data_IF_971446297159
#
_entry.id   IF_971446297159
#
_cell.length_a   1.000
_cell.length_b   1.000
_cell.length_c   1.000
_cell.angle_alpha   90.00
_cell.angle_beta   90.00
_cell.angle_gamma   90.00
#
_symmetry.space_group_name_H-M   'P 1'
#
loop_
_entity.id
_entity.type
_entity.pdbx_description
1 polymer ?
#
# COMPACT_ATOMS: atom_id res chain seq x y z
N UNK A 1 32.85 -61.46 20.16
CA UNK A 1 33.71 -59.94 19.82
C UNK A 1 32.91 -59.14 20.17
N UNK A 2 33.79 -58.52 21.14
CA UNK A 2 33.55 -56.44 21.33
C UNK A 2 31.94 -56.38 22.09
N UNK A 3 31.85 -56.02 23.81
CA UNK A 3 31.62 -55.14 24.22
C UNK A 3 31.26 -53.96 23.71
N UNK A 4 29.98 -53.23 23.88
CA UNK A 4 29.85 -52.01 25.27
C UNK A 4 28.45 -51.37 24.83
N UNK A 5 27.68 -52.01 26.24
CA UNK A 5 27.86 -50.84 27.58
C UNK A 5 27.29 -49.49 27.13
N UNK A 6 26.04 -49.36 27.70
CA UNK A 6 25.62 -47.90 27.90
C UNK A 6 25.72 -47.38 29.38
N UNK A 7 26.36 -46.13 29.33
CA UNK A 7 26.80 -45.29 30.46
C UNK A 7 24.54 -44.91 31.45
N UNK A 8 25.60 -45.14 32.59
CA UNK A 8 24.87 -44.88 34.02
C UNK A 8 23.84 -43.75 34.20
N UNK A 9 23.34 -42.63 33.21
CA UNK A 9 22.70 -42.08 33.22
C UNK A 9 21.11 -41.64 32.47
N UNK A 10 20.03 -42.26 33.27
CA UNK A 10 18.55 -42.17 32.67
C UNK A 10 18.31 -40.61 33.16
N UNK A 11 17.94 -39.96 31.96
CA UNK A 11 17.20 -38.66 32.06
C UNK A 11 16.36 -38.54 30.76
N UNK A 12 14.90 -39.03 30.77
CA UNK A 12 13.77 -38.78 30.92
C UNK A 12 13.74 -37.30 29.59
N UNK A 13 12.82 -37.81 29.01
CA UNK A 13 11.11 -36.90 27.98
C UNK A 13 11.62 -35.35 28.34
N UNK A 14 12.18 -35.00 27.36
CA UNK A 14 11.78 -33.03 27.31
C UNK A 14 11.25 -33.05 25.87
N UNK A 15 9.75 -32.44 25.99
CA UNK A 15 9.16 -32.20 24.69
C UNK A 15 10.28 -31.21 24.47
N UNK A 16 10.39 -31.79 23.05
CA UNK A 16 11.56 -30.73 22.31
C UNK A 16 10.95 -29.27 21.85
N UNK A 17 11.73 -28.61 22.42
CA UNK A 17 11.54 -27.04 22.25
C UNK A 17 10.77 -26.81 20.80
N UNK A 18 9.31 -26.05 21.11
CA UNK A 18 9.02 -25.06 19.54
C UNK A 18 10.16 -24.54 19.01
N UNK A 19 10.05 -24.38 17.78
CA UNK A 19 11.23 -23.80 16.36
C UNK A 19 10.97 -22.57 17.20
N UNK A 20 12.04 -21.12 16.95
CA UNK A 20 11.65 -20.01 17.37
C UNK A 20 11.33 -19.37 16.21
N UNK A 21 10.26 -18.80 16.20
CA UNK A 21 9.09 -18.21 15.38
C UNK A 21 9.70 -16.76 15.50
N UNK A 22 11.04 -16.38 15.81
CA UNK A 22 11.72 -15.01 15.55
C UNK A 22 11.47 -14.12 13.87
N UNK A 23 11.37 -14.99 13.07
CA UNK A 23 11.30 -14.33 11.69
C UNK A 23 10.13 -14.19 11.26
N UNK A 24 8.84 -14.90 12.41
CA UNK A 24 7.22 -14.53 11.63
C UNK A 24 7.10 -13.31 12.19
N UNK A 25 6.86 -13.31 13.61
CA UNK A 25 6.42 -12.30 14.65
C UNK A 25 6.44 -10.72 13.67
N UNK A 26 7.84 -10.42 12.83
CA UNK A 26 8.15 -9.33 12.65
C UNK A 26 8.02 -9.07 11.47
N UNK A 27 7.61 -10.01 10.48
CA UNK A 27 6.82 -9.81 9.25
C UNK A 27 5.54 -9.48 8.79
N UNK A 28 4.40 -10.14 10.42
CA UNK A 28 3.36 -10.15 10.74
C UNK A 28 3.18 -8.63 11.04
N UNK A 29 4.18 -8.13 12.41
CA UNK A 29 4.23 -6.98 12.63
C UNK A 29 4.08 -5.89 11.31
N UNK A 30 5.12 -6.04 10.32
CA UNK A 30 5.56 -5.31 9.09
C UNK A 30 4.30 -5.29 8.19
N UNK A 31 3.96 -6.31 7.83
CA UNK A 31 2.31 -6.41 7.25
C UNK A 31 0.95 -5.41 8.37
N UNK A 32 0.66 -5.71 9.16
CA UNK A 32 -0.05 -5.13 9.63
C UNK A 32 0.60 -3.47 9.61
N UNK A 33 1.83 -2.95 10.15
CA UNK A 33 1.64 -1.51 10.29
C UNK A 33 1.63 -1.47 8.21
N UNK A 34 2.22 -2.04 7.23
CA UNK A 34 1.76 -1.20 5.96
C UNK A 34 0.29 -1.38 5.72
N UNK A 35 -0.24 -2.12 6.28
CA UNK A 35 -2.39 -2.10 5.95
C UNK A 35 -2.84 -1.07 7.09
N UNK A 36 -2.42 -0.60 8.04
CA UNK A 36 -2.52 0.72 8.30
C UNK A 36 -2.23 1.79 8.00
N UNK A 37 -1.03 2.16 7.29
CA UNK A 37 -0.81 3.21 5.97
C UNK A 37 -1.66 3.10 5.37
N UNK A 38 -1.49 2.17 4.62
CA UNK A 38 -2.60 2.28 3.25
C UNK A 38 -4.21 2.52 3.76
N UNK A 39 -4.81 2.00 4.96
CA UNK A 39 -6.43 2.24 5.48
C UNK A 39 -6.37 4.04 5.52
N UNK A 40 -5.07 4.58 6.46
CA UNK A 40 -4.46 6.08 6.58
C UNK A 40 -4.47 6.77 5.01
N UNK A 41 -3.60 6.53 4.17
CA UNK A 41 -3.57 7.37 3.17
C UNK A 41 -5.23 7.29 2.32
N UNK A 42 -6.08 5.96 2.26
CA UNK A 42 -7.38 5.69 1.88
C UNK A 42 -8.40 7.02 2.02
N UNK A 43 -8.45 6.81 3.78
CA UNK A 43 -9.29 7.84 4.49
C UNK A 43 -8.32 9.43 4.11
N UNK A 44 -8.07 9.97 3.48
CA UNK A 44 -6.84 11.05 3.03
C UNK A 44 -6.91 11.30 1.99
N UNK A 45 -7.07 10.44 1.02
CA UNK A 45 -6.83 10.31 -0.40
C UNK A 45 -7.42 11.72 -1.21
N UNK A 46 -8.37 12.66 -0.68
CA UNK A 46 -8.77 14.26 -0.94
C UNK A 46 -7.76 15.01 -0.38
N UNK A 47 -7.02 15.42 0.84
CA UNK A 47 -6.55 15.51 1.43
C UNK A 47 -5.05 16.37 0.17
N UNK A 48 -4.64 17.41 0.03
CA UNK A 48 -4.17 18.24 -0.94
C UNK A 48 -2.11 18.06 -0.28
N UNK A 49 -2.28 17.78 1.00
CA UNK A 49 -0.91 18.24 1.38
C UNK A 49 -0.95 16.62 1.71
N UNK A 50 -1.61 15.71 1.71
CA UNK A 50 -1.26 14.11 1.74
C UNK A 50 0.32 13.77 1.04
N UNK A 51 1.47 13.60 1.95
CA UNK A 51 2.86 13.84 1.75
C UNK A 51 3.26 12.55 2.00
N UNK A 52 4.50 12.14 1.52
CA UNK A 52 5.04 10.70 2.64
C UNK A 52 5.77 11.02 3.88
N UNK A 53 6.25 12.41 3.64
CA UNK A 53 6.29 12.90 5.04
C UNK A 53 5.39 12.99 5.65
N UNK A 54 3.91 13.57 6.09
CA UNK A 54 2.76 13.67 6.59
C UNK A 54 2.23 11.77 6.53
N UNK A 55 2.70 10.97 6.22
CA UNK A 55 2.17 9.72 6.19
C UNK A 55 3.41 8.91 7.60
N UNK A 56 4.50 9.09 7.21
CA UNK A 56 5.50 8.80 8.03
C UNK A 56 5.49 9.49 9.22
N UNK A 57 5.09 10.67 9.66
CA UNK A 57 4.81 10.98 10.77
C UNK A 57 3.71 10.90 11.53
N UNK A 58 2.98 10.46 10.95
CA UNK A 58 1.53 9.93 11.32
C UNK A 58 1.69 8.31 12.03
N UNK A 59 2.49 8.08 11.27
CA UNK A 59 2.60 6.80 11.73
C UNK A 59 4.02 5.93 12.34
N UNK A 60 4.59 7.16 12.70
CA UNK A 60 5.77 7.50 13.82
C UNK A 60 6.83 6.30 13.17
N UNK A 61 7.02 6.28 11.71
CA UNK A 61 8.48 5.61 10.77
C UNK A 61 8.75 7.04 10.68
N UNK A 62 10.28 6.67 9.93
CA UNK A 62 11.21 7.04 8.60
C UNK A 62 10.57 7.17 7.62
N UNK A 63 10.63 8.21 6.76
CA UNK A 63 10.30 8.42 5.26
C UNK A 63 11.29 7.30 4.52
N UNK A 64 12.48 7.08 4.91
CA UNK A 64 13.15 5.81 4.30
C UNK A 64 12.24 4.47 4.73
N UNK A 65 11.93 4.27 6.01
CA UNK A 65 11.10 2.80 6.18
C UNK A 65 10.03 3.00 5.22
N UNK A 66 9.26 3.96 5.80
CA UNK A 66 8.02 4.03 4.45
C UNK A 66 8.02 3.24 2.85
N UNK A 67 9.29 4.32 2.39
CA UNK A 67 9.48 3.67 0.98
C UNK A 67 10.05 2.14 0.99
N UNK A 68 10.20 1.90 2.00
CA UNK A 68 11.06 0.26 1.87
C UNK A 68 9.92 -0.70 1.68
N UNK A 69 8.52 0.43 3.03
CA UNK A 69 7.58 -0.91 2.98
C UNK A 69 6.94 -1.21 2.00
N UNK A 70 6.45 0.21 1.03
CA UNK A 70 5.92 -0.24 -0.62
C UNK A 70 7.32 -0.54 -1.32
N UNK A 71 8.08 -0.62 -1.17
CA UNK A 71 9.33 -1.30 -2.44
C UNK A 71 9.25 -2.43 -2.04
N UNK A 72 9.51 -3.32 -0.96
CA UNK A 72 8.68 -4.71 -0.77
C UNK A 72 7.55 -5.35 -1.49
N UNK A 73 6.60 -4.33 -1.51
CA UNK A 73 5.14 -4.50 -2.30
C UNK A 73 5.33 -4.24 -3.57
N UNK A 74 6.75 -4.16 -4.20
CA UNK A 74 6.69 -3.55 -5.57
C UNK A 74 6.31 -2.67 -6.46
N UNK A 75 6.42 -1.59 -5.39
CA UNK A 75 5.48 -0.31 -5.71
C UNK A 75 6.34 1.40 -5.17
N UNK A 76 5.67 2.29 -5.43
CA UNK A 76 6.43 3.32 -4.42
C UNK A 76 5.10 3.82 -3.82
N UNK A 77 5.52 4.60 -2.62
CA UNK A 77 4.16 5.13 -1.77
C UNK A 77 3.72 5.93 -2.91
N UNK A 78 4.04 7.01 -3.72
CA UNK A 78 3.73 7.73 -4.48
C UNK A 78 2.83 7.10 -5.86
N UNK A 79 3.39 6.17 -6.24
CA UNK A 79 2.76 5.64 -7.51
C UNK A 79 1.40 4.28 -6.93
N UNK A 80 1.45 4.48 -5.24
CA UNK A 80 0.60 3.55 -5.02
C UNK A 80 -0.88 4.63 -4.62
N UNK A 81 -0.43 5.72 -3.74
CA UNK A 81 -1.16 6.82 -3.40
C UNK A 81 -1.91 7.30 -5.40
N UNK A 82 -1.07 7.74 -6.33
CA UNK A 82 -1.49 7.93 -7.23
C UNK A 82 -2.70 7.06 -8.23
N UNK A 83 -2.48 6.02 -8.19
CA UNK A 83 -3.41 4.99 -8.07
C UNK A 83 -4.75 4.72 -7.64
N UNK A 84 -4.42 4.46 -6.37
CA UNK A 84 -5.79 4.77 -5.58
C UNK A 84 -7.01 6.42 -5.53
N UNK A 85 -6.11 7.29 -5.65
CA UNK A 85 -6.69 8.24 -6.58
C UNK A 85 -7.59 8.42 -7.59
N UNK A 86 -6.54 7.58 -8.90
CA UNK A 86 -7.51 6.84 -9.90
C UNK A 86 -8.47 5.93 -10.08
N UNK A 87 -8.72 4.95 -8.95
CA UNK A 87 -9.81 4.48 -8.83
C UNK A 87 -10.87 4.99 -7.92
N UNK A 88 -10.66 6.26 -7.42
CA UNK A 88 -11.73 7.21 -6.85
C UNK A 88 -12.53 7.75 -7.35
N UNK A 89 -11.94 8.26 -8.86
CA UNK A 89 -12.07 9.67 -9.70
C UNK A 89 -13.09 8.57 -10.72
N UNK A 90 -12.48 7.13 -10.76
CA UNK A 90 -13.37 6.43 -11.86
C UNK A 90 -14.27 5.87 -11.26
N UNK A 91 -14.98 6.18 -9.49
CA UNK A 91 -16.19 5.70 -8.83
C UNK A 91 -16.94 6.55 -8.82
N UNK A 92 -16.60 7.99 -8.28
CA UNK A 92 -17.07 9.18 -8.84
C UNK A 92 -17.69 9.62 -9.78
N UNK A 93 -17.05 9.44 -11.03
CA UNK A 93 -17.47 9.33 -12.57
C UNK A 93 -18.46 8.50 -12.71
N UNK A 94 -18.84 7.54 -12.00
CA UNK A 94 -20.02 6.86 -12.32
C UNK A 94 -21.33 6.76 -11.28
N UNK A 95 -20.55 7.65 -9.96
CA UNK A 95 -22.11 8.03 -9.64
C UNK A 95 -22.96 8.53 -9.02
N UNK A 96 -22.39 10.00 -10.17
CA UNK A 96 -23.27 11.52 -10.48
C UNK A 96 -22.53 12.07 -11.93
N UNK A 97 -22.97 13.49 -11.97
CA UNK A 97 -22.39 13.91 -13.21
C UNK A 97 -21.38 14.47 -12.35
N UNK A 98 -19.92 14.49 -12.71
CA UNK A 98 -19.32 14.90 -11.88
C UNK A 98 -18.15 16.16 -12.01
N UNK A 99 -18.15 17.26 -11.22
CA UNK A 99 -18.21 17.99 -11.46
C UNK A 99 -16.07 18.19 -12.54
N UNK A 100 -16.21 19.33 -13.31
CA UNK A 100 -15.03 19.68 -14.40
C UNK A 100 -13.92 18.85 -14.23
N UNK A 101 -13.25 18.10 -15.39
CA UNK A 101 -12.12 17.45 -15.39
C UNK A 101 -10.65 18.11 -14.55
N UNK A 102 -10.79 19.99 -14.23
CA UNK A 102 -10.20 20.64 -13.81
C UNK A 102 -10.18 20.25 -12.28
N UNK A 103 -10.78 20.12 -11.90
CA UNK A 103 -11.27 20.01 -10.58
C UNK A 103 -11.16 18.69 -9.49
N UNK A 104 -11.60 17.49 -10.49
CA UNK A 104 -10.78 16.03 -9.88
C UNK A 104 -9.66 16.18 -10.21
N UNK A 105 -8.90 16.67 -11.08
CA UNK A 105 -7.46 17.19 -11.38
C UNK A 105 -6.66 18.10 -10.25
N UNK A 106 -7.08 19.13 -9.44
CA UNK A 106 -7.22 19.99 -8.07
C UNK A 106 -7.55 18.98 -6.97
N UNK A 107 -8.36 18.01 -6.81
CA UNK A 107 -8.41 17.24 -5.87
C UNK A 107 -7.49 15.71 -5.75
N UNK A 108 -5.92 15.71 -7.06
CA UNK A 108 -5.47 14.61 -6.70
C UNK A 108 -4.08 15.45 -6.05
N UNK A 109 -4.02 15.32 -4.55
CA UNK A 109 -2.36 15.68 -3.59
C UNK A 109 -1.54 15.22 -4.06
N UNK A 110 -0.73 15.53 -5.25
CA UNK A 110 0.54 15.23 -5.75
C UNK A 110 1.14 13.98 -7.01
N UNK A 111 0.33 14.77 -8.06
CA UNK A 111 0.83 14.62 -9.08
C UNK A 111 0.16 14.85 -10.91
N UNK A 112 -0.95 15.42 -10.55
CA UNK A 112 -1.59 15.79 -12.13
C UNK A 112 -1.26 17.61 -12.49
N UNK A 113 -0.19 17.39 -12.66
CA UNK A 113 0.40 18.95 -12.81
C UNK A 113 -0.34 19.73 -13.75
N UNK A 114 -1.45 19.16 -14.27
CA UNK A 114 -2.32 19.74 -15.16
C UNK A 114 -3.42 18.49 -15.95
N UNK A 115 -4.66 19.18 -15.82
CA UNK A 115 -5.90 18.32 -16.48
C UNK A 115 -5.67 17.55 -17.91
N UNK A 116 -4.60 18.03 -18.45
CA UNK A 116 -4.18 17.07 -20.19
C UNK A 116 -3.11 16.03 -19.11
N UNK A 117 -2.11 15.84 -18.36
CA UNK A 117 -1.44 14.90 -17.57
C UNK A 117 -2.45 13.90 -17.13
N UNK A 118 -3.38 14.49 -16.40
CA UNK A 118 -4.39 13.69 -16.00
C UNK A 118 -5.03 12.92 -16.67
N UNK A 119 -5.21 13.36 -18.02
CA UNK A 119 -6.30 12.73 -18.81
C UNK A 119 -5.49 11.96 -19.57
N UNK A 120 -3.70 11.97 -19.90
CA UNK A 120 -3.00 11.29 -20.60
C UNK A 120 -3.11 10.35 -19.33
N UNK A 121 -2.72 10.24 -18.56
CA UNK A 121 -2.83 8.67 -17.01
C UNK A 121 -3.85 7.96 -17.22
N UNK A 122 -5.19 8.81 -17.35
CA UNK A 122 -6.17 8.01 -16.93
C UNK A 122 -6.37 7.23 -18.41
N UNK A 123 -6.16 8.14 -19.79
CA UNK A 123 -6.08 7.28 -20.73
C UNK A 123 -5.21 5.93 -20.94
N UNK A 124 -4.17 5.93 -20.77
CA UNK A 124 -2.85 5.36 -20.48
C UNK A 124 -3.94 4.03 -19.46
N UNK A 125 -4.16 4.18 -18.51
CA UNK A 125 -4.76 3.10 -17.23
C UNK A 125 -5.93 2.44 -17.78
N UNK A 126 -6.86 3.15 -18.55
CA UNK A 126 -8.27 2.61 -18.47
C UNK A 126 -8.71 2.71 -20.08
N UNK A 127 -7.81 2.96 -21.31
CA UNK A 127 -7.53 2.63 -22.47
C UNK A 127 -8.64 4.06 -23.51
N UNK A 128 -9.56 4.32 -22.69
CA UNK A 128 -10.44 5.83 -23.04
C UNK A 128 -10.15 7.05 -22.19
N UNK A 129 -9.78 8.80 -22.10
CA UNK A 129 -10.21 9.65 -21.56
C UNK A 129 -11.26 9.55 -20.38
N UNK A 130 -11.11 10.83 -19.69
CA UNK A 130 -12.12 10.61 -18.32
C UNK A 130 -13.58 11.16 -18.89
N UNK A 131 -13.84 11.72 -20.37
CA UNK A 131 -14.58 12.71 -20.99
C UNK A 131 -15.25 11.91 -22.22
N UNK A 132 -14.66 11.22 -22.30
CA UNK A 132 -15.24 9.48 -23.26
C UNK A 132 -15.85 8.05 -22.53
N UNK A 133 -15.15 8.06 -21.35
CA UNK A 133 -15.75 7.40 -19.99
C UNK A 133 -17.04 7.92 -19.52
N UNK A 134 -17.20 9.13 -19.68
CA UNK A 134 -18.78 9.77 -19.06
C UNK A 134 -19.88 10.01 -20.20
N UNK A 135 -18.94 9.63 -21.08
CA UNK A 135 -20.29 9.53 -22.54
C UNK A 135 -20.45 8.78 -22.60
N UNK A 136 -19.76 7.47 -22.30
CA UNK A 136 -20.06 6.05 -22.49
C UNK A 136 -20.76 5.25 -21.73
N UNK A 137 -20.99 6.14 -20.06
CA UNK A 137 -21.55 5.65 -19.18
C UNK A 137 -22.96 6.81 -19.17
N UNK A 138 -23.27 7.43 -20.32
CA UNK A 138 -24.57 7.73 -20.54
C UNK A 138 -25.69 6.95 -21.25
#
# INVERSE_FOLDING_TARGET
>A
MRWLSWPPWSWSNTPRRPPIWRGGARADARRALLLKIQRFITHHLSDPDLSPEAIARAHHISVRYLHKLFRDEGTTVGRWIRGRRLEECQRELVLAPPPPPADMARGAPGGFISPTHFSRVFRATYGMSPREWQGAAS
#
